data_IF_282348570644
#
_entry.id   IF_282348570644
#
_cell.length_a   1.000
_cell.length_b   1.000
_cell.length_c   1.000
_cell.angle_alpha   90.00
_cell.angle_beta   90.00
_cell.angle_gamma   90.00
#
_symmetry.space_group_name_H-M   'P 1'
#
loop_
_entity.id
_entity.type
_entity.pdbx_description
1 polymer ?
#
# COMPACT_ATOMS: atom_id res chain seq x y z
N UNK A 1 6.10 22.25 -2.16
CA UNK A 1 4.62 22.83 -1.95
C UNK A 1 3.75 21.34 -1.43
N UNK A 2 3.12 21.40 -0.65
CA UNK A 2 2.17 20.55 -0.40
C UNK A 2 1.06 20.34 -1.57
N UNK A 3 0.44 19.19 -1.58
CA UNK A 3 -0.37 18.78 -2.77
C UNK A 3 -1.10 17.62 -2.39
N UNK A 4 -2.34 17.21 -2.75
CA UNK A 4 -3.20 15.78 -2.54
C UNK A 4 -3.82 15.91 -4.05
N UNK A 5 -3.98 14.39 -4.16
CA UNK A 5 -4.50 13.91 -5.31
C UNK A 5 -5.49 12.34 -5.20
N UNK A 6 -6.27 12.25 -5.72
CA UNK A 6 -6.74 10.86 -5.70
C UNK A 6 -6.34 10.40 -7.01
N UNK A 7 -6.21 8.96 -7.23
CA UNK A 7 -5.83 8.23 -8.33
C UNK A 7 -6.68 7.28 -8.12
N UNK A 8 -7.28 6.81 -9.61
CA UNK A 8 -8.26 5.08 -9.95
C UNK A 8 -7.41 4.83 -11.00
N UNK A 9 -7.45 3.28 -10.70
CA UNK A 9 -6.76 2.33 -11.27
C UNK A 9 -7.87 1.16 -11.33
N UNK A 10 -7.84 0.64 -12.85
CA UNK A 10 -8.90 -0.40 -13.93
C UNK A 10 -6.96 -1.42 -13.97
N UNK A 11 -6.02 -1.05 -13.58
CA UNK A 11 -4.74 -1.59 -14.46
C UNK A 11 -3.80 -2.14 -13.26
N UNK A 12 -3.54 -2.94 -12.78
CA UNK A 12 -2.26 -3.26 -11.78
C UNK A 12 -0.85 -2.67 -12.31
N UNK A 13 -0.42 -2.57 -13.44
CA UNK A 13 0.92 -1.92 -13.90
C UNK A 13 0.44 -0.39 -13.85
N UNK A 14 -0.46 0.16 -13.99
CA UNK A 14 -0.86 1.56 -13.96
C UNK A 14 -0.57 1.90 -12.12
N UNK A 15 -1.29 0.79 -11.77
CA UNK A 15 -1.37 1.48 -10.03
C UNK A 15 -0.09 1.27 -9.32
N UNK A 16 0.91 -0.16 -9.80
CA UNK A 16 2.24 -0.15 -9.67
C UNK A 16 2.48 1.17 -9.50
N UNK A 17 3.05 1.55 -10.92
CA UNK A 17 3.72 3.08 -11.25
C UNK A 17 3.48 4.49 -10.78
N UNK A 18 2.45 4.00 -9.54
CA UNK A 18 2.13 5.59 -9.01
C UNK A 18 2.11 5.49 -7.81
N UNK A 19 2.52 4.53 -6.71
CA UNK A 19 2.81 4.10 -5.53
C UNK A 19 4.59 4.78 -4.83
N UNK A 20 4.49 5.49 -4.57
CA UNK A 20 5.17 6.61 -3.78
C UNK A 20 5.87 5.76 -2.96
N UNK A 21 7.19 5.99 -2.78
CA UNK A 21 8.62 5.47 -1.63
C UNK A 21 8.67 4.01 -1.52
N UNK A 22 8.50 3.55 -2.83
CA UNK A 22 8.57 1.90 -2.79
C UNK A 22 8.26 1.72 -4.28
N UNK A 23 9.02 0.85 -5.21
CA UNK A 23 8.79 0.00 -6.40
C UNK A 23 7.96 -0.87 -5.63
N UNK A 24 6.61 -1.51 -6.20
CA UNK A 24 5.81 -2.84 -6.27
C UNK A 24 5.44 -3.22 -7.40
N UNK A 25 5.45 -4.77 -6.97
CA UNK A 25 4.82 -5.75 -8.39
C UNK A 25 3.15 -5.98 -7.98
N UNK A 26 2.17 -5.98 -8.49
CA UNK A 26 0.77 -6.34 -7.91
C UNK A 26 0.39 -7.48 -8.35
N UNK A 27 0.23 -8.73 -8.18
CA UNK A 27 -0.48 -9.86 -8.49
C UNK A 27 -2.08 -10.19 -7.87
N UNK A 28 -2.85 -9.84 -9.18
CA UNK A 28 -3.86 -9.92 -8.42
C UNK A 28 -4.41 -11.77 -8.12
N UNK A 29 -4.83 -12.00 -7.21
CA UNK A 29 -5.08 -13.63 -7.18
C UNK A 29 -6.78 -14.53 -7.11
N UNK A 30 -7.70 -12.97 -7.02
CA UNK A 30 -9.08 -13.47 -7.33
C UNK A 30 -9.31 -13.03 -8.96
N UNK A 31 -10.40 -13.61 -9.49
CA UNK A 31 -10.83 -12.64 -10.86
C UNK A 31 -11.62 -12.04 -10.63
N UNK A 32 -12.05 -11.15 -11.64
CA UNK A 32 -12.73 -10.00 -11.93
C UNK A 32 -11.69 -8.42 -12.44
N UNK A 33 -12.75 -7.59 -12.56
CA UNK A 33 -11.80 -6.44 -12.95
C UNK A 33 -10.80 -5.82 -11.94
N UNK A 34 -9.98 -5.38 -11.94
CA UNK A 34 -9.01 -4.72 -11.09
C UNK A 34 -9.80 -3.18 -11.23
N UNK A 35 -9.46 -2.86 -9.77
CA UNK A 35 -9.80 -1.83 -9.47
C UNK A 35 -9.04 -1.83 -8.31
N UNK A 36 -8.17 -0.54 -7.98
CA UNK A 36 -7.85 0.06 -7.27
C UNK A 36 -7.79 1.44 -6.88
N UNK A 37 -8.08 1.99 -5.89
CA UNK A 37 -7.75 3.93 -5.32
C UNK A 37 -6.99 4.17 -4.76
N UNK A 38 -5.98 5.00 -4.94
CA UNK A 38 -4.93 5.45 -4.19
C UNK A 38 -5.10 7.08 -3.58
N UNK A 39 -5.16 7.28 -2.24
CA UNK A 39 -5.25 8.81 -1.74
C UNK A 39 -4.02 9.48 -1.73
N UNK A 40 -3.42 10.05 -2.15
CA UNK A 40 -2.43 10.68 -2.34
C UNK A 40 -1.79 11.95 -0.92
N UNK A 41 -1.26 12.40 -0.29
CA UNK A 41 -1.16 13.87 0.55
C UNK A 41 0.40 14.22 0.41
N UNK A 42 1.00 14.87 -0.43
CA UNK A 42 2.66 15.19 0.05
C UNK A 42 2.54 16.56 0.60
N UNK A 43 3.22 16.54 2.15
CA UNK A 43 3.56 17.47 2.87
C UNK A 43 4.88 17.43 2.72
N UNK A 44 5.54 18.56 2.93
CA UNK A 44 7.11 18.71 2.92
C UNK A 44 8.20 17.45 2.76
N UNK A 45 8.47 16.73 3.63
CA UNK A 45 8.81 15.95 4.49
C UNK A 45 8.13 14.39 4.46
N UNK A 46 7.03 14.31 4.45
CA UNK A 46 6.03 13.10 4.87
C UNK A 46 5.21 13.18 3.94
N UNK A 47 4.87 12.05 3.02
CA UNK A 47 4.60 11.55 2.20
C UNK A 47 2.96 10.38 2.45
N UNK A 48 1.76 10.65 2.78
CA UNK A 48 1.00 9.96 2.67
C UNK A 48 -0.01 8.90 1.80
N UNK A 49 -0.58 7.97 1.96
CA UNK A 49 -0.61 7.35 0.76
C UNK A 49 -1.99 6.19 1.57
N UNK A 50 -3.48 6.46 0.98
CA UNK A 50 -4.50 5.43 1.88
C UNK A 50 -4.59 4.72 0.06
N UNK A 51 -4.85 3.16 0.26
CA UNK A 51 -5.36 2.46 -0.85
C UNK A 51 -6.65 1.38 -0.44
N UNK A 52 -7.21 1.72 -1.48
CA UNK A 52 -8.65 0.66 -1.25
C UNK A 52 -8.38 -0.04 -2.86
N UNK A 53 -8.10 -1.28 -2.87
CA UNK A 53 -7.71 -2.72 -3.63
C UNK A 53 -9.48 -3.27 -3.27
N UNK A 54 -9.71 -3.89 -4.36
CA UNK A 54 -10.87 -4.52 -4.33
C UNK A 54 -10.29 -6.10 -4.65
N UNK A 55 -9.55 -6.77 -5.29
CA UNK A 55 -9.10 -7.57 -5.58
C UNK A 55 -8.64 -7.99 -4.53
N UNK A 56 -8.51 -9.50 -4.16
CA UNK A 56 -7.40 -10.32 -3.28
C UNK A 56 -6.25 -10.46 -3.99
N UNK A 57 -5.01 -9.88 -3.87
CA UNK A 57 -3.45 -9.88 -4.46
C UNK A 57 -2.01 -10.16 -3.22
N UNK A 58 -1.36 -10.76 -3.94
CA UNK A 58 0.02 -11.16 -3.46
C UNK A 58 0.92 -9.35 -4.02
N UNK A 59 1.63 -8.39 -2.98
CA UNK A 59 2.31 -7.39 -3.61
C UNK A 59 3.79 -8.35 -3.24
N UNK A 60 4.57 -8.00 -4.21
CA UNK A 60 6.06 -7.56 -4.09
C UNK A 60 6.71 -5.93 -3.81
N UNK A 61 6.65 -5.76 -2.60
CA UNK A 61 7.02 -4.29 -2.11
C UNK A 61 8.66 -3.90 -2.11
N UNK A 62 9.68 -3.07 -2.41
CA UNK A 62 11.16 -2.72 -2.04
C UNK A 62 10.94 -1.36 -1.79
N UNK A 63 11.35 -0.87 -0.62
CA UNK A 63 10.90 0.50 -0.04
C UNK A 63 12.37 0.76 -0.96
N UNK A 64 12.56 2.24 -1.21
CA UNK A 64 13.17 3.39 -1.82
C UNK A 64 14.48 3.61 -0.83
N UNK A 65 15.66 3.77 -0.94
CA UNK A 65 16.26 4.19 -0.22
C UNK A 65 16.44 5.14 0.01
N UNK A 66 16.89 5.47 1.62
CA UNK A 66 16.30 6.57 2.44
C UNK A 66 15.30 7.16 2.82
N UNK A 67 13.98 6.13 2.58
CA UNK A 67 13.26 6.18 2.94
C UNK A 67 12.49 5.35 4.04
N UNK A 68 11.42 5.54 4.78
CA UNK A 68 11.05 4.50 5.83
C UNK A 68 9.16 4.92 5.88
N UNK A 69 8.56 3.43 5.99
CA UNK A 69 7.48 3.71 5.75
C UNK A 69 6.83 3.30 7.21
N UNK A 70 5.63 3.57 7.00
CA UNK A 70 5.12 3.01 8.48
C UNK A 70 3.12 3.04 7.89
N UNK A 71 3.16 1.22 7.90
CA UNK A 71 1.99 1.26 7.12
C UNK A 71 0.96 0.05 8.53
N UNK A 72 -0.57 0.77 8.36
CA UNK A 72 -1.63 0.11 8.56
C UNK A 72 -2.96 0.35 8.22
N UNK A 73 -3.80 -0.85 8.79
CA UNK A 73 -5.25 -0.96 7.73
C UNK A 73 -5.63 0.19 8.46
N UNK A 74 -6.28 0.75 7.61
CA UNK A 74 -7.58 2.00 7.63
C UNK A 74 -8.79 1.81 8.04
N UNK A 75 -9.71 0.34 8.29
CA UNK A 75 -10.98 -0.31 8.59
C UNK A 75 -11.08 -0.74 9.85
N UNK A 76 -11.34 -0.83 10.42
CA UNK A 76 -11.70 -1.77 12.19
C UNK A 76 -12.01 -3.07 11.42
N UNK A 77 -13.21 -3.33 10.78
CA UNK A 77 -14.08 -4.64 10.24
C UNK A 77 -13.07 -4.97 8.86
N UNK A 78 -12.24 -5.50 8.49
CA UNK A 78 -11.71 -6.27 7.47
C UNK A 78 -10.44 -7.69 7.86
N UNK A 79 -10.64 -8.18 7.05
CA UNK A 79 -9.30 -9.63 7.41
C UNK A 79 -8.08 -8.90 6.85
N UNK A 80 -7.59 -10.05 8.12
CA UNK A 80 -5.88 -9.27 8.26
C UNK A 80 -5.51 -9.48 7.01
N UNK A 81 -3.84 -8.79 7.24
CA UNK A 81 -2.95 -8.42 5.88
C UNK A 81 -2.48 -9.89 6.38
N UNK A 82 -1.52 -10.38 5.42
CA UNK A 82 -0.25 -11.25 5.65
C UNK A 82 0.79 -10.14 5.17
N UNK A 83 1.86 -9.88 6.30
CA UNK A 83 3.02 -9.59 5.75
C UNK A 83 3.85 -9.98 6.15
N UNK A 84 5.04 -10.54 5.11
CA UNK A 84 6.23 -11.43 5.68
C UNK A 84 5.71 -12.65 6.12
N UNK A 85 4.81 -13.10 5.93
CA UNK A 85 4.36 -14.50 6.65
C UNK A 85 3.31 -14.25 7.92
N UNK A 86 3.41 -12.93 8.41
CA UNK A 86 2.60 -12.46 9.58
C UNK A 86 1.52 -11.93 9.75
N UNK A 87 0.02 -11.89 10.45
CA UNK A 87 -0.74 -11.50 10.53
C UNK A 87 -1.23 -10.49 10.85
N UNK A 88 -1.06 -9.14 10.09
CA UNK A 88 -1.57 -7.90 10.35
C UNK A 88 -3.14 -7.54 10.54
N UNK A 89 -3.36 -7.10 11.74
CA UNK A 89 -4.83 -6.64 12.13
C UNK A 89 -4.83 -5.24 12.27
N UNK A 90 -6.06 -4.43 12.03
CA UNK A 90 -6.70 -3.02 12.61
C UNK A 90 -6.05 -2.96 13.63
N UNK A 91 -5.23 -1.60 14.16
CA UNK A 91 -4.90 -1.45 15.16
C UNK A 91 -3.05 -1.99 15.39
N UNK A 92 -2.75 -2.26 14.55
CA UNK A 92 -1.34 -2.83 14.38
C UNK A 92 -0.52 -1.86 13.35
N UNK A 93 0.85 -1.49 13.66
CA UNK A 93 1.74 -0.71 12.78
C UNK A 93 2.65 -1.70 12.49
N UNK A 94 3.23 -1.13 11.01
CA UNK A 94 4.18 -2.30 10.28
C UNK A 94 5.20 -1.48 10.07
N UNK A 95 6.51 -1.30 10.43
CA UNK A 95 7.29 -0.06 10.27
C UNK A 95 8.30 -0.93 9.34
N UNK A 96 8.82 -0.47 7.96
CA UNK A 96 9.78 -1.10 7.12
C UNK A 96 10.97 0.55 6.52
N UNK A 97 11.63 -0.19 6.92
CA UNK A 97 13.30 1.13 6.35
C UNK A 97 13.76 1.00 5.10
N UNK A 98 13.82 -0.49 4.93
CA UNK A 98 14.43 -0.85 3.60
C UNK A 98 14.10 -2.69 3.10
N UNK A 99 14.69 -3.28 2.18
CA UNK A 99 14.59 -4.19 1.76
C UNK A 99 13.54 -4.80 0.93
N UNK A 100 13.07 -5.57 0.67
CA UNK A 100 12.04 -6.61 -0.27
C UNK A 100 11.27 -7.16 0.92
N UNK A 101 9.82 -7.08 0.83
CA UNK A 101 8.85 -7.26 1.38
C UNK A 101 7.66 -8.43 0.38
N UNK A 102 6.87 -8.76 1.22
CA UNK A 102 5.67 -9.64 0.69
C UNK A 102 4.58 -9.37 1.31
N UNK A 103 3.35 -9.22 0.72
CA UNK A 103 2.33 -8.75 1.13
C UNK A 103 1.08 -9.23 0.40
N UNK A 104 0.52 -10.43 1.64
CA UNK A 104 -0.89 -11.66 0.61
C UNK A 104 -2.31 -10.34 1.55
N UNK A 105 -3.10 -10.05 0.36
CA UNK A 105 -4.49 -9.16 0.96
C UNK A 105 -5.55 -10.39 0.56
N UNK A 106 -7.03 -10.07 1.18
CA UNK A 106 -8.09 -10.76 1.02
C UNK A 106 -8.41 -9.64 -0.12
N UNK A 107 -9.57 -9.94 -0.63
CA UNK A 107 -10.57 -8.45 -1.28
C UNK A 107 -10.87 -7.76 -0.55
N UNK A 108 -10.99 -6.33 -0.83
CA UNK A 108 -11.50 -4.82 -0.24
C UNK A 108 -10.35 -4.76 1.03
N UNK A 109 -9.35 -4.74 0.57
CA UNK A 109 -8.44 -3.74 1.41
C UNK A 109 -8.03 -3.33 1.22
N UNK A 110 -8.32 -2.24 2.82
CA UNK A 110 -7.96 -0.94 2.65
C UNK A 110 -6.89 -0.52 3.69
N UNK A 111 -5.61 0.21 3.37
CA UNK A 111 -4.46 0.32 3.76
C UNK A 111 -3.98 1.70 3.46
N UNK A 112 -3.45 2.16 4.44
CA UNK A 112 -2.87 3.49 4.73
C UNK A 112 -1.25 3.18 5.02
N UNK A 113 -0.30 4.07 4.31
CA UNK A 113 0.95 3.95 4.46
C UNK A 113 1.47 5.62 4.79
N UNK A 114 2.40 5.72 5.36
CA UNK A 114 3.30 7.26 5.60
C UNK A 114 4.61 6.89 5.72
N UNK A 115 5.38 7.88 4.28
CA UNK A 115 6.47 7.79 4.43
C UNK A 115 7.09 9.11 4.72
N UNK A 116 8.19 8.73 5.06
CA UNK A 116 9.36 10.07 5.90
C UNK A 116 10.86 9.42 5.48
N UNK A 117 12.35 10.61 5.35
CA UNK A 117 13.19 10.59 5.34
C UNK A 117 13.97 9.52 6.33
N UNK A 118 14.77 8.54 6.17
CA UNK A 118 15.20 7.76 7.01
C UNK A 118 15.83 8.61 7.80
#
# INVERSE_FOLDING_TARGET
MPWSRVLKFDDPYCCQMAVQAAEVEIYPTTRGKFHSEIRQIALNRVWMQRFHQQLAQVNSVSIRPGRKVIGFLTKEHQPTLQHCGMDVSAGEIIVNDFGMMHQRSAVDLYYGAMSFAA
#
